data_IF_501728271105
#
_entry.id   IF_501728271105
#
_cell.length_a   1.000
_cell.length_b   1.000
_cell.length_c   1.000
_cell.angle_alpha   90.00
_cell.angle_beta   90.00
_cell.angle_gamma   90.00
#
_symmetry.space_group_name_H-M   'P 1'
#
loop_
_entity.id
_entity.type
_entity.pdbx_description
1 polymer ?
#
# COMPACT_ATOMS: atom_id res chain seq x y z
N UNK A 1 16.84 -5.34 12.67
CA UNK A 1 18.27 -5.38 11.50
C UNK A 1 17.92 -3.69 11.02
N UNK A 2 19.45 -2.78 10.44
CA UNK A 2 19.18 -1.80 10.25
C UNK A 2 17.61 -1.16 9.59
N UNK A 3 17.16 -1.73 8.68
CA UNK A 3 16.43 -1.29 7.75
C UNK A 3 14.56 -1.21 8.67
N UNK A 4 14.67 -2.16 9.79
CA UNK A 4 13.72 -1.87 10.91
C UNK A 4 14.33 -0.47 11.61
N UNK A 5 15.51 -0.71 11.63
CA UNK A 5 15.83 1.16 12.71
C UNK A 5 14.96 2.04 12.00
N UNK A 6 15.53 2.17 10.41
CA UNK A 6 15.87 2.57 9.32
C UNK A 6 13.83 3.24 9.22
N UNK A 7 12.84 2.49 9.48
CA UNK A 7 11.91 2.34 9.16
C UNK A 7 11.17 3.00 10.87
N UNK A 8 11.60 2.41 11.40
CA UNK A 8 10.77 2.94 13.33
C UNK A 8 11.71 4.57 13.43
N UNK A 9 12.91 4.79 13.05
CA UNK A 9 13.50 6.20 13.15
C UNK A 9 13.26 7.01 11.86
N UNK A 10 12.62 6.78 10.70
CA UNK A 10 12.60 7.56 9.49
C UNK A 10 14.01 8.13 8.88
N UNK A 11 15.00 7.00 8.99
CA UNK A 11 16.59 7.53 8.82
C UNK A 11 16.23 6.37 7.14
N UNK A 12 17.76 7.31 6.76
CA UNK A 12 18.24 6.42 5.49
C UNK A 12 19.03 5.17 6.20
N UNK A 13 19.13 3.91 5.04
CA UNK A 13 20.35 3.05 5.09
C UNK A 13 20.93 3.20 3.46
N UNK A 14 22.56 2.32 3.64
CA UNK A 14 22.60 2.17 2.18
C UNK A 14 21.47 1.00 1.77
N UNK A 15 21.59 1.13 0.06
CA UNK A 15 20.52 0.38 -0.53
C UNK A 15 20.95 -1.44 -0.03
N UNK A 16 19.53 -2.24 -0.37
CA UNK A 16 19.32 -3.38 0.08
C UNK A 16 20.12 -3.78 -0.71
N UNK A 17 20.63 -5.00 -1.15
CA UNK A 17 21.60 -5.69 -2.22
C UNK A 17 20.72 -6.37 -3.31
N UNK A 18 21.19 -5.70 -4.11
CA UNK A 18 20.23 -5.79 -5.95
C UNK A 18 19.60 -7.73 -5.59
N UNK A 19 20.44 -8.74 -4.92
CA UNK A 19 20.04 -10.09 -4.94
C UNK A 19 18.98 -10.18 -3.98
N UNK A 20 18.15 -9.62 -3.11
CA UNK A 20 17.45 -9.45 -2.76
C UNK A 20 15.90 -8.84 -3.34
N UNK A 21 16.24 -7.84 -3.92
CA UNK A 21 15.41 -6.97 -4.68
C UNK A 21 15.06 -7.56 -6.36
N UNK A 22 15.45 -8.24 -6.74
CA UNK A 22 16.01 -8.21 -8.27
C UNK A 22 14.60 -9.65 -8.30
N UNK A 23 14.65 -10.39 -6.94
CA UNK A 23 13.72 -11.50 -7.15
C UNK A 23 12.06 -10.75 -6.59
N UNK A 24 11.16 -10.73 -7.09
CA UNK A 24 9.97 -10.35 -5.87
C UNK A 24 9.80 -11.35 -4.40
N UNK A 25 10.08 -12.72 -4.53
CA UNK A 25 9.87 -13.68 -3.25
C UNK A 25 10.80 -13.25 -2.37
N UNK A 26 12.05 -13.22 -2.52
CA UNK A 26 13.20 -13.17 -1.89
C UNK A 26 13.00 -11.64 -1.30
N UNK A 27 12.22 -10.36 -1.51
CA UNK A 27 12.11 -8.85 -1.55
C UNK A 27 10.86 -9.46 -0.78
N UNK A 28 9.63 -10.34 -1.15
CA UNK A 28 8.33 -10.23 0.02
C UNK A 28 9.37 -11.14 1.43
N UNK A 29 9.76 -12.35 1.26
CA UNK A 29 10.61 -12.92 2.58
C UNK A 29 11.08 -11.76 2.91
N UNK A 30 12.32 -11.09 2.57
CA UNK A 30 13.17 -9.67 3.50
C UNK A 30 11.73 -9.11 4.14
N UNK A 31 11.20 -8.65 3.37
CA UNK A 31 9.86 -7.29 4.02
C UNK A 31 9.34 -8.17 5.30
N UNK A 32 8.47 -9.14 4.93
CA UNK A 32 7.89 -9.98 6.09
C UNK A 32 8.89 -10.11 7.26
N UNK A 33 10.05 -10.41 7.23
CA UNK A 33 11.19 -10.86 8.07
C UNK A 33 11.24 -9.68 9.15
N UNK A 34 11.27 -8.85 8.24
CA UNK A 34 11.68 -6.99 8.66
C UNK A 34 9.99 -6.61 10.06
N UNK A 35 9.09 -6.87 9.22
CA UNK A 35 7.24 -6.55 9.48
C UNK A 35 7.32 -6.84 10.68
N UNK A 36 7.65 -8.36 10.86
CA UNK A 36 7.74 -9.43 12.25
C UNK A 36 8.41 -8.67 13.11
N UNK A 37 9.38 -8.18 13.43
CA UNK A 37 10.67 -7.14 14.18
C UNK A 37 9.66 -6.11 15.07
N UNK A 38 8.78 -5.10 13.69
CA UNK A 38 8.22 -4.00 14.23
C UNK A 38 7.39 -4.47 15.49
N UNK A 39 7.21 -3.78 16.81
CA UNK A 39 6.77 -3.85 17.54
C UNK A 39 5.65 -2.72 17.69
N UNK A 40 4.76 -2.90 16.90
CA UNK A 40 3.72 -1.98 16.60
C UNK A 40 2.23 -2.89 15.94
N UNK A 41 1.02 -2.73 16.61
CA UNK A 41 -0.05 -3.12 15.69
C UNK A 41 -0.34 -2.96 14.53
N UNK A 42 -0.75 -4.81 13.69
CA UNK A 42 -0.74 -4.09 12.56
C UNK A 42 -2.27 -3.99 12.31
N UNK A 43 -2.99 -2.74 11.86
CA UNK A 43 -4.17 -2.55 11.68
C UNK A 43 -5.05 -2.81 10.35
N UNK A 44 -3.94 -3.16 9.35
CA UNK A 44 -4.44 -3.59 7.84
C UNK A 44 -3.17 -3.70 6.77
N UNK A 45 -3.52 -4.16 6.06
CA UNK A 45 -2.68 -4.68 4.96
C UNK A 45 -2.85 -3.80 3.39
N UNK A 46 -2.36 -3.23 3.07
CA UNK A 46 -2.15 -2.51 1.31
C UNK A 46 -1.89 -3.06 0.26
N UNK A 47 -1.97 -3.13 -1.15
CA UNK A 47 -1.12 -3.84 -1.91
C UNK A 47 -0.49 -2.58 -2.42
N UNK A 48 1.13 -2.73 -3.15
CA UNK A 48 1.60 -1.88 -3.65
C UNK A 48 2.02 -2.38 -4.73
N UNK A 49 2.35 -1.64 -5.82
CA UNK A 49 2.69 -1.92 -7.25
C UNK A 49 1.70 -2.19 -7.95
N UNK A 50 0.29 -1.52 -8.06
CA UNK A 50 -1.27 -1.88 -8.72
C UNK A 50 -1.16 -1.14 -9.59
N UNK A 51 0.22 0.07 -10.09
CA UNK A 51 -0.10 0.24 -12.20
C UNK A 51 -0.34 -0.35 -12.55
N UNK A 52 -0.54 -0.49 -13.46
CA UNK A 52 -0.41 -1.98 -14.21
C UNK A 52 0.83 -1.74 -15.97
N UNK A 53 0.53 -0.36 -15.95
CA UNK A 53 1.95 0.11 -16.65
C UNK A 53 3.30 -0.21 -15.98
N UNK A 54 3.14 -0.09 -14.78
CA UNK A 54 4.22 -0.12 -13.56
C UNK A 54 4.45 -2.21 -13.72
N UNK A 55 3.83 -2.20 -13.46
CA UNK A 55 3.79 -4.27 -13.45
C UNK A 55 4.21 -4.11 -15.24
N UNK A 56 3.73 -3.90 -15.86
CA UNK A 56 4.63 -4.66 -17.39
C UNK A 56 5.76 -3.71 -17.25
N UNK A 57 6.29 -2.60 -17.07
CA UNK A 57 7.64 -2.09 -17.44
C UNK A 57 8.87 -2.73 -16.34
N UNK A 58 8.12 -3.30 -15.23
CA UNK A 58 8.85 -4.16 -13.95
C UNK A 58 8.89 -5.35 -14.21
N UNK A 59 8.18 -5.91 -15.50
CA UNK A 59 7.84 -7.33 -16.12
C UNK A 59 7.25 -8.26 -14.66
N UNK A 60 6.36 -7.69 -13.76
CA UNK A 60 5.57 -8.34 -12.65
C UNK A 60 4.50 -8.92 -13.27
N UNK A 61 3.42 -10.16 -12.66
CA UNK A 61 1.94 -9.99 -13.33
C UNK A 61 1.65 -9.64 -11.64
N UNK A 62 1.82 -9.23 -10.75
CA UNK A 62 0.88 -9.16 -9.83
C UNK A 62 1.58 -8.05 -8.87
N UNK A 63 0.53 -7.21 -8.19
CA UNK A 63 0.97 -6.55 -7.13
C UNK A 63 1.47 -7.10 -6.05
N UNK A 64 2.58 -6.62 -4.82
CA UNK A 64 2.62 -7.12 -3.54
C UNK A 64 1.79 -6.73 -2.55
N UNK A 65 1.65 -7.24 -1.40
CA UNK A 65 1.31 -7.13 -0.08
C UNK A 65 2.52 -6.29 0.92
N UNK A 66 2.17 -5.68 1.83
CA UNK A 66 2.63 -5.27 2.66
C UNK A 66 1.89 -4.89 4.22
N UNK A 67 2.38 -5.18 5.33
CA UNK A 67 1.39 -4.01 6.70
C UNK A 67 1.21 -2.79 6.78
N UNK A 68 -0.19 -2.33 7.59
CA UNK A 68 -0.09 -1.38 7.79
C UNK A 68 0.23 -1.14 9.69
N UNK A 69 0.84 -0.23 9.90
CA UNK A 69 1.17 -0.45 11.06
C UNK A 69 0.68 0.96 12.07
N UNK A 70 -0.11 0.86 13.07
CA UNK A 70 -1.16 2.20 13.58
C UNK A 70 -0.31 3.33 13.78
N UNK A 71 1.15 3.12 14.26
CA UNK A 71 1.81 4.31 14.33
C UNK A 71 1.93 5.17 12.65
N UNK A 72 1.83 4.73 11.89
CA UNK A 72 1.88 5.24 10.46
C UNK A 72 0.49 5.67 9.73
N UNK A 73 -0.79 5.79 11.15
CA UNK A 73 -2.19 6.08 10.51
C UNK A 73 -1.73 7.53 10.80
N UNK A 74 -2.48 8.46 10.41
CA UNK A 74 -2.75 9.88 10.55
C UNK A 74 -3.67 10.26 10.58
N UNK A 75 -4.46 11.26 11.12
CA UNK A 75 -6.24 11.48 10.70
C UNK A 75 -6.24 12.85 9.86
N UNK A 76 -6.95 12.87 9.19
CA UNK A 76 -7.47 14.12 8.22
C UNK A 76 -7.13 15.85 9.07
N UNK A 77 -6.40 16.59 8.47
CA UNK A 77 -6.88 17.53 9.01
C UNK A 77 -4.93 17.73 9.91
N UNK A 78 -4.33 16.56 10.29
CA UNK A 78 -2.87 16.49 11.06
C UNK A 78 -1.98 17.11 10.10
N UNK A 79 -0.88 17.78 10.79
CA UNK A 79 0.27 18.17 10.28
C UNK A 79 1.46 16.72 10.22
N UNK A 80 1.53 16.52 8.65
CA UNK A 80 2.58 15.49 8.73
C UNK A 80 3.81 15.95 8.88
N UNK A 81 4.82 15.96 9.64
CA UNK A 81 6.61 16.22 9.33
C UNK A 81 6.68 15.16 7.95
N UNK A 82 7.54 15.96 6.71
CA UNK A 82 8.05 15.28 5.20
C UNK A 82 9.37 15.70 5.94
N UNK A 83 10.24 14.50 5.01
CA UNK A 83 11.96 14.93 5.08
C UNK A 83 11.99 14.35 3.64
N UNK A 84 13.57 14.30 3.60
CA UNK A 84 14.40 14.79 2.16
C UNK A 84 14.08 12.63 1.83
N UNK A 85 13.24 11.71 2.56
CA UNK A 85 13.21 10.51 1.86
C UNK A 85 11.50 10.29 1.45
N UNK A 86 10.66 11.52 1.80
CA UNK A 86 9.62 11.86 1.36
C UNK A 86 9.17 12.28 -0.07
N UNK A 87 8.54 11.61 -1.30
CA UNK A 87 8.87 10.75 -2.81
C UNK A 87 6.84 11.92 -2.77
N UNK A 88 6.50 11.40 -2.74
CA UNK A 88 5.39 11.70 -3.03
C UNK A 88 3.96 11.37 -1.65
N UNK A 89 3.10 11.68 -2.47
CA UNK A 89 1.51 11.83 -1.98
C UNK A 89 0.84 10.49 -3.35
N UNK A 90 0.19 9.78 -2.63
CA UNK A 90 -0.51 9.27 -3.91
C UNK A 90 -1.92 8.56 -3.17
N UNK A 91 -3.09 8.77 -4.06
CA UNK A 91 -4.32 8.98 -3.63
C UNK A 91 -5.11 7.72 -3.61
N UNK A 92 -5.83 7.15 -2.61
CA UNK A 92 -5.40 5.73 -2.54
C UNK A 92 -6.90 5.35 -2.42
N UNK A 93 -8.08 4.06 -2.19
CA UNK A 93 -9.24 3.90 -1.59
C UNK A 93 -8.75 2.86 -0.66
N UNK A 94 -9.14 2.99 0.34
CA UNK A 94 -9.32 2.20 1.72
C UNK A 94 -10.89 1.80 1.85
N UNK A 95 -10.40 0.34 2.72
CA UNK A 95 -11.49 -0.61 2.92
C UNK A 95 -11.62 -1.24 4.44
N UNK A 96 -12.69 -0.67 4.95
CA UNK A 96 -12.89 -1.35 6.40
C UNK A 96 -13.35 -2.59 6.30
N UNK A 97 -13.07 -4.22 6.49
CA UNK A 97 -13.38 -5.03 5.96
C UNK A 97 -14.11 -5.51 7.38
N UNK A 98 -15.12 -6.30 7.16
CA UNK A 98 -16.21 -7.09 8.12
C UNK A 98 -15.82 -8.45 8.63
N UNK A 99 -15.66 -8.25 9.95
CA UNK A 99 -15.44 -9.63 10.54
C UNK A 99 -15.83 -10.81 10.29
N UNK A 100 -16.98 -10.82 9.54
CA UNK A 100 -17.17 -12.15 8.98
C UNK A 100 -16.67 -12.79 7.89
N UNK A 101 -15.19 -11.70 7.24
CA UNK A 101 -14.83 -12.31 6.50
C UNK A 101 -13.44 -13.05 6.74
N UNK A 102 -12.66 -13.01 8.07
CA UNK A 102 -12.32 -13.58 8.94
C UNK A 102 -12.42 -15.12 9.25
N UNK A 103 -13.92 -15.46 9.40
CA UNK A 103 -14.52 -17.06 9.58
C UNK A 103 -14.82 -17.73 8.45
N UNK A 104 -14.58 -16.61 7.15
CA UNK A 104 -15.15 -17.32 5.73
C UNK A 104 -14.02 -18.21 5.19
N UNK A 105 -14.18 -19.75 5.04
CA UNK A 105 -13.19 -20.53 4.61
C UNK A 105 -13.37 -20.52 3.06
N UNK A 106 -14.18 -19.85 2.49
CA UNK A 106 -13.77 -20.20 0.79
C UNK A 106 -12.95 -19.14 -0.16
N UNK A 107 -12.55 -18.90 -1.27
CA UNK A 107 -12.26 -17.89 -2.03
C UNK A 107 -12.54 -16.92 -2.17
N UNK A 108 -11.85 -15.35 -2.41
CA UNK A 108 -12.49 -14.32 -2.66
C UNK A 108 -12.60 -14.66 -3.48
N UNK A 109 -13.80 -13.98 -4.69
CA UNK A 109 -13.82 -14.06 -5.96
C UNK A 109 -14.59 -12.75 -6.45
N UNK A 110 -14.48 -12.62 -7.40
CA UNK A 110 -15.21 -10.80 -7.90
C UNK A 110 -16.76 -10.82 -7.47
N UNK A 111 -17.24 -12.16 -7.36
CA UNK A 111 -19.06 -11.90 -7.30
C UNK A 111 -19.53 -11.99 -5.72
N UNK A 112 -18.22 -12.15 -4.60
CA UNK A 112 -18.27 -12.07 -3.42
C UNK A 112 -17.51 -10.86 -2.66
N UNK A 113 -16.56 -10.44 -3.05
CA UNK A 113 -15.67 -9.53 -2.45
C UNK A 113 -16.32 -8.40 -1.76
N UNK A 114 -16.74 -7.83 -2.27
CA UNK A 114 -18.05 -6.70 -1.70
C UNK A 114 -18.70 -7.12 -0.30
N UNK A 115 -19.19 -8.13 -0.54
CA UNK A 115 -19.67 -9.15 1.24
C UNK A 115 -19.34 -9.01 2.17
N UNK A 116 -17.58 -8.26 2.17
CA UNK A 116 -16.95 -8.14 3.20
C UNK A 116 -16.27 -7.12 3.38
N UNK A 117 -16.93 -5.88 2.47
CA UNK A 117 -17.08 -4.49 3.01
C UNK A 117 -17.56 -3.73 3.69
N UNK A 118 -17.31 -2.98 5.06
CA UNK A 118 -18.21 -2.75 5.66
C UNK A 118 -18.21 -0.93 5.51
N UNK A 119 -17.47 -0.73 5.04
CA UNK A 119 -16.64 0.54 5.08
C UNK A 119 -15.59 1.28 3.94
N UNK A 120 -15.48 2.21 3.50
CA UNK A 120 -14.58 2.37 2.51
C UNK A 120 -14.54 3.96 2.28
N UNK A 121 -13.88 4.56 2.07
CA UNK A 121 -13.33 5.68 2.04
C UNK A 121 -12.08 6.34 1.52
N UNK A 122 -11.62 7.55 0.77
CA UNK A 122 -10.23 7.94 0.19
C UNK A 122 -9.25 8.05 1.53
N UNK A 123 -8.00 7.52 0.85
CA UNK A 123 -6.85 7.64 2.01
C UNK A 123 -5.82 8.35 1.37
N UNK A 124 -4.68 9.52 1.50
CA UNK A 124 -3.37 9.39 1.14
C UNK A 124 -2.38 8.65 2.11
N UNK A 125 -2.04 7.71 0.78
CA UNK A 125 -0.26 7.28 0.77
C UNK A 125 0.65 8.22 0.87
N UNK A 126 1.72 8.65 1.69
CA UNK A 126 2.59 9.18 1.71
C UNK A 126 3.92 8.20 1.94
N UNK A 127 4.41 8.51 0.76
CA UNK A 127 5.73 7.78 0.03
C UNK A 127 6.60 8.07 0.41
N UNK A 128 7.96 6.79 0.44
CA UNK A 128 9.04 7.62 0.22
C UNK A 128 9.98 6.23 0.90
N UNK A 129 11.51 6.10 0.54
CA UNK A 129 12.06 5.54 0.82
C UNK A 129 13.30 5.12 1.86
N UNK A 130 13.55 4.29 2.45
CA UNK A 130 14.86 4.22 3.36
C UNK A 130 16.38 3.67 2.68
N UNK A 131 16.44 3.71 1.31
CA UNK A 131 17.29 3.19 0.58
C UNK A 131 18.45 4.87 0.08
N UNK A 132 19.46 4.86 0.66
CA UNK A 132 20.36 6.25 0.44
C UNK A 132 20.71 6.43 -1.62
N UNK A 133 20.29 7.10 -2.46
CA UNK A 133 20.62 7.02 -3.87
C UNK A 133 19.99 5.88 -4.38
N UNK A 134 19.26 5.12 -3.96
CA UNK A 134 18.64 4.09 -4.76
C UNK A 134 17.88 4.53 -5.92
N UNK A 135 18.08 4.04 -7.12
CA UNK A 135 17.39 3.71 -8.49
C UNK A 135 16.61 2.42 -8.00
N UNK A 136 15.06 2.81 -8.80
CA UNK A 136 14.12 1.64 -8.32
C UNK A 136 14.26 1.16 -10.38
N UNK A 137 14.34 -0.46 -9.75
CA UNK A 137 14.71 -1.27 -11.22
C UNK A 137 13.56 -2.26 -11.06
N UNK A 138 13.44 -2.50 -9.97
CA UNK A 138 12.86 -4.11 -9.58
C UNK A 138 11.62 -3.66 -8.70
N UNK A 139 10.35 -4.14 -8.74
CA UNK A 139 9.56 -4.48 -7.69
C UNK A 139 9.84 -4.67 -6.45
N UNK A 140 10.49 -5.61 -6.54
CA UNK A 140 11.61 -5.78 -5.24
C UNK A 140 12.28 -4.76 -4.02
N UNK A 141 12.47 -3.73 -4.98
CA UNK A 141 12.85 -2.62 -4.51
C UNK A 141 12.08 -1.99 -3.74
N UNK A 142 10.51 -1.87 -3.89
CA UNK A 142 9.64 -1.06 -3.59
C UNK A 142 9.27 -2.37 -2.08
N UNK A 143 8.84 -3.50 -2.54
CA UNK A 143 8.43 -4.44 -1.82
C UNK A 143 9.10 -4.74 -0.40
N UNK A 144 10.64 -5.23 -0.99
CA UNK A 144 11.56 -4.64 0.44
C UNK A 144 11.56 -4.00 1.37
N UNK A 145 11.27 -2.64 1.07
CA UNK A 145 11.27 -1.11 1.42
C UNK A 145 9.74 -1.08 2.30
N UNK A 146 9.12 -2.19 2.76
CA UNK A 146 7.79 -1.92 3.47
C UNK A 146 6.96 -0.98 2.41
N UNK A 147 7.10 -1.53 1.53
CA UNK A 147 6.11 -0.92 0.36
C UNK A 147 6.19 0.39 -0.13
N UNK A 148 7.51 0.91 0.30
CA UNK A 148 7.37 2.30 0.44
C UNK A 148 6.33 3.42 1.39
N UNK A 149 5.88 2.78 2.22
CA UNK A 149 5.51 3.34 3.13
C UNK A 149 5.78 4.16 4.51
N UNK A 150 5.29 5.04 4.16
CA UNK A 150 5.78 6.51 5.23
C UNK A 150 4.71 6.88 6.63
N UNK A 151 3.40 7.10 6.12
CA UNK A 151 2.10 7.64 6.87
C UNK A 151 1.42 6.73 5.70
N UNK A 152 0.05 6.91 6.43
CA UNK A 152 -1.65 6.88 5.75
C UNK A 152 -2.16 7.95 6.44
N UNK A 153 -2.72 8.83 5.42
CA UNK A 153 -3.82 9.73 6.13
C UNK A 153 -4.98 9.61 5.45
N UNK A 154 -5.94 8.79 6.65
CA UNK A 154 -7.26 8.18 6.46
C UNK A 154 -8.42 9.46 6.11
N UNK A 155 -9.00 9.53 5.33
CA UNK A 155 -10.50 10.83 5.34
C UNK A 155 -11.68 9.91 5.46
N UNK A 156 -12.31 10.24 5.57
CA UNK A 156 -14.45 10.05 6.02
C UNK A 156 -14.46 8.96 5.37
N UNK A 157 -14.52 7.53 6.14
CA UNK A 157 -15.35 6.57 6.00
C UNK A 157 -16.78 6.68 5.65
N UNK A 158 -17.69 6.15 4.45
CA UNK A 158 -18.81 5.99 4.70
C UNK A 158 -19.01 4.12 4.03
N UNK A 159 -20.40 4.16 4.42
CA UNK A 159 -20.95 2.96 3.78
C UNK A 159 -20.60 2.29 2.61
N UNK A 160 -19.96 1.51 2.21
CA UNK A 160 -20.30 0.67 0.57
C UNK A 160 -22.01 0.83 0.57
N UNK A 161 -21.53 1.37 -0.72
CA UNK A 161 -22.59 1.29 -1.71
C UNK A 161 -21.55 0.82 -2.99
N UNK A 162 -23.33 0.12 -4.06
CA UNK A 162 -22.41 -0.25 -5.15
C UNK A 162 -22.22 1.20 -6.19
N UNK A 163 -21.09 1.42 -6.05
CA UNK A 163 -20.75 2.28 -6.76
C UNK A 163 -19.72 2.11 -8.27
N UNK A 164 -19.68 2.11 -9.59
CA UNK A 164 -18.58 2.28 -10.48
C UNK A 164 -17.26 2.36 -10.09
N UNK A 165 -16.64 1.71 -9.33
CA UNK A 165 -15.24 2.09 -8.93
C UNK A 165 -14.06 2.04 -9.81
N UNK A 166 -14.36 1.53 -11.06
CA UNK A 166 -13.84 1.17 -12.13
C UNK A 166 -13.18 2.59 -12.73
N UNK A 167 -14.09 3.46 -12.36
CA UNK A 167 -13.68 4.88 -13.15
C UNK A 167 -13.98 6.09 -12.11
N UNK A 168 -13.50 6.25 -11.26
CA UNK A 168 -13.63 7.39 -9.81
C UNK A 168 -12.75 8.09 -10.23
N UNK A 169 -12.80 9.32 -11.00
CA UNK A 169 -12.18 10.41 -11.27
C UNK A 169 -11.36 10.76 -9.79
N UNK A 170 -10.27 11.38 -9.31
CA UNK A 170 -9.41 11.61 -8.69
C UNK A 170 -8.97 13.11 -8.88
N UNK A 171 -8.62 13.49 -7.80
CA UNK A 171 -7.84 15.46 -8.06
C UNK A 171 -7.26 15.57 -6.49
N UNK A 172 -5.63 15.46 -6.67
CA UNK A 172 -5.07 16.21 -5.73
C UNK A 172 -4.30 17.47 -5.86
N UNK A 173 -4.73 18.37 -5.38
CA UNK A 173 -4.33 20.05 -5.29
C UNK A 173 -3.53 20.33 -4.29
N UNK A 174 -2.22 21.11 -4.59
CA UNK A 174 -1.49 21.64 -3.33
C UNK A 174 -1.93 23.20 -3.26
N UNK A 175 -2.46 23.71 -2.09
CA UNK A 175 -3.30 24.67 -1.64
C UNK A 175 -2.17 25.72 -1.33
N UNK A 176 -0.53 25.45 -1.68
CA UNK A 176 0.55 26.29 -1.61
C UNK A 176 0.80 26.89 -2.69
N UNK A 177 0.78 26.21 -3.68
CA UNK A 177 0.95 26.53 -5.33
C UNK A 177 -0.05 26.27 -6.31
N UNK A 178 -1.14 25.78 -6.13
CA UNK A 178 -2.23 25.54 -6.93
C UNK A 178 -2.04 24.21 -7.63
N UNK A 179 -1.09 23.54 -7.67
CA UNK A 179 -0.76 22.48 -8.49
C UNK A 179 -1.74 21.40 -8.35
N UNK A 180 -2.12 20.96 -8.98
CA UNK A 180 -3.20 20.02 -9.67
C UNK A 180 -2.97 19.10 -10.16
N UNK A 181 -3.13 17.90 -9.94
CA UNK A 181 -2.85 16.56 -10.29
C UNK A 181 -4.29 15.66 -10.48
N UNK A 182 -4.47 15.12 -11.64
CA UNK A 182 -5.80 14.42 -11.84
C UNK A 182 -5.40 12.68 -11.93
N UNK A 183 -6.57 11.96 -11.41
CA UNK A 183 -6.18 10.92 -11.72
C UNK A 183 -7.51 9.83 -11.53
N UNK A 184 -7.30 8.71 -12.17
CA UNK A 184 -8.53 7.79 -12.19
C UNK A 184 -8.16 6.16 -11.91
N UNK A 185 -9.23 5.49 -10.77
CA UNK A 185 -9.03 4.76 -10.43
C UNK A 185 -9.52 3.16 -11.47
N UNK A 186 -9.50 3.77 -12.78
CA UNK A 186 -9.13 2.50 -13.88
C UNK A 186 -7.52 2.38 -13.90
N UNK A 187 -6.72 2.83 -13.48
CA UNK A 187 -5.22 2.53 -13.31
C UNK A 187 -4.83 1.42 -12.62
N UNK A 188 -5.87 1.44 -11.53
CA UNK A 188 -5.13 0.41 -10.74
C UNK A 188 -5.37 -1.63 -10.86
N UNK A 189 -4.61 -2.00 -10.95
CA UNK A 189 -4.55 -3.42 -11.28
C UNK A 189 -6.02 -4.07 -11.52
N UNK A 190 -6.67 -4.09 -12.94
CA UNK A 190 -7.36 -3.71 -13.26
C UNK A 190 -8.80 -3.46 -12.86
N UNK A 191 -8.96 -2.89 -11.56
CA UNK A 191 -10.06 -2.02 -10.69
C UNK A 191 -9.34 -2.32 -9.16
N UNK A 192 -10.02 -1.30 -8.27
CA UNK A 192 -9.91 -1.04 -7.24
C UNK A 192 -10.39 -2.86 -6.19
N UNK A 193 -11.69 -3.27 -6.95
CA UNK A 193 -12.19 -4.04 -5.91
C UNK A 193 -11.48 -5.53 -6.31
N UNK A 194 -10.65 -6.25 -7.61
CA UNK A 194 -9.95 -6.71 -8.03
C UNK A 194 -8.26 -6.77 -7.13
N UNK A 195 -8.20 -5.19 -6.83
CA UNK A 195 -6.56 -5.51 -6.11
C UNK A 195 -7.10 -5.62 -4.33
N UNK A 196 -7.99 -4.75 -4.49
CA UNK A 196 -9.22 -5.67 -2.78
C UNK A 196 -8.94 -7.27 -2.58
N UNK A 197 -10.11 -7.90 -3.91
CA UNK A 197 -9.89 -9.27 -3.80
C UNK A 197 -8.10 -10.33 -3.93
N UNK A 198 -7.40 -9.65 -4.67
CA UNK A 198 -5.91 -9.89 -4.30
C UNK A 198 -5.43 -9.87 -2.68
N UNK A 199 -5.86 -8.54 -2.20
CA UNK A 199 -5.37 -8.58 -0.98
C UNK A 199 -6.23 -9.51 0.13
N UNK A 200 -7.43 -9.78 0.12
CA UNK A 200 -7.76 -10.63 0.75
C UNK A 200 -7.48 -12.03 0.80
N UNK A 201 -7.12 -12.89 -0.69
CA UNK A 201 -6.68 -13.85 -0.59
C UNK A 201 -5.32 -14.14 -0.34
N UNK A 202 -4.36 -12.73 -0.32
CA UNK A 202 -2.95 -13.07 0.18
C UNK A 202 -3.31 -13.37 1.71
N UNK A 203 -4.08 -12.31 2.29
CA UNK A 203 -4.09 -12.74 3.96
C UNK A 203 -4.58 -13.75 4.18
N UNK A 204 -5.85 -14.34 3.45
CA UNK A 204 -5.92 -15.91 3.91
C UNK A 204 -4.91 -16.62 3.72
N UNK A 205 -4.48 -16.64 2.66
CA UNK A 205 -2.95 -17.70 2.02
C UNK A 205 -1.84 -17.69 3.50
N UNK A 206 -1.71 -16.92 4.02
CA UNK A 206 -0.67 -16.13 4.71
C UNK A 206 -0.57 -16.15 6.47
N UNK A 207 -1.74 -16.14 6.72
CA UNK A 207 -3.03 -16.54 7.86
C UNK A 207 -2.76 -15.00 8.82
N UNK A 208 -2.25 -13.64 8.32
CA UNK A 208 -2.15 -12.43 8.46
C UNK A 208 -3.07 -11.79 9.11
#
# INVERSE_FOLDING_TARGET
GRLVKAFNTNTVINPIPVKYCKNINLANKLRKLCEDQIKDETIGIKAGGTGIQALKKLKEKEPFTAKVFKKRLVKSGQKVKINQHTKGIEVEVYYFIKKSFFDYKGKVTKSNVTKFIKFMGPCFEIVGFRQRNKKFTYLGDICGDFGFNIKFVVGRKTKFKKLNLNNLKTSLVSKKNGVKVNGNTNIVYINPLNSLRFVLNKVKKEKI
#
